data_IF_622585350120
#
_entry.id   IF_622585350120
#
_cell.length_a   1.000
_cell.length_b   1.000
_cell.length_c   1.000
_cell.angle_alpha   90.00
_cell.angle_beta   90.00
_cell.angle_gamma   90.00
#
_symmetry.space_group_name_H-M   'P 1'
#
loop_
_entity.id
_entity.type
_entity.pdbx_description
1 polymer ?
#
# COMPACT_ATOMS: atom_id res chain seq x y z
N UNK A 1 7.35 -19.25 24.21
CA UNK A 1 6.13 -18.34 24.44
C UNK A 1 5.95 -17.44 23.01
N UNK A 2 7.17 -16.91 22.82
CA UNK A 2 7.59 -15.75 21.70
C UNK A 2 7.55 -16.91 20.02
N UNK A 3 7.71 -17.85 20.06
CA UNK A 3 7.69 -18.41 18.94
C UNK A 3 7.25 -19.51 17.95
N UNK A 4 6.15 -19.20 19.06
CA UNK A 4 5.13 -20.15 18.42
C UNK A 4 3.71 -19.33 18.50
N UNK A 5 3.61 -18.03 18.86
CA UNK A 5 2.78 -16.78 18.90
C UNK A 5 3.32 -15.88 17.10
N UNK A 6 4.61 -16.36 17.08
CA UNK A 6 4.95 -15.74 15.78
C UNK A 6 4.31 -16.04 14.79
N UNK A 7 5.04 -17.55 14.48
CA UNK A 7 4.53 -18.60 13.71
C UNK A 7 2.80 -18.25 13.02
N UNK A 8 1.96 -18.22 14.23
CA UNK A 8 0.70 -18.79 14.98
C UNK A 8 0.08 -17.49 14.33
N UNK A 9 0.36 -16.24 14.10
CA UNK A 9 0.10 -15.19 13.88
C UNK A 9 0.47 -14.74 12.24
N UNK A 10 2.02 -15.15 11.84
CA UNK A 10 2.08 -15.37 10.59
C UNK A 10 1.21 -16.35 9.57
N UNK A 11 0.80 -17.00 10.09
CA UNK A 11 -0.21 -18.91 9.71
C UNK A 11 -1.21 -17.84 9.65
N UNK A 12 -1.90 -16.98 10.51
CA UNK A 12 -3.04 -16.26 10.41
C UNK A 12 -3.10 -15.39 9.61
N UNK A 13 -2.35 -14.54 9.27
CA UNK A 13 -2.16 -13.48 8.87
C UNK A 13 -2.03 -14.10 7.50
N UNK A 14 -1.52 -14.88 6.81
CA UNK A 14 -1.50 -15.76 5.50
C UNK A 14 -2.61 -15.76 5.01
N UNK A 15 -3.21 -16.98 6.06
CA UNK A 15 -4.68 -17.51 6.23
C UNK A 15 -5.76 -16.26 5.68
N UNK A 16 -5.75 -15.10 6.48
CA UNK A 16 -6.50 -13.80 5.87
C UNK A 16 -5.99 -12.84 5.20
N UNK A 17 -5.05 -13.21 3.90
CA UNK A 17 -4.81 -12.95 3.07
C UNK A 17 -5.45 -14.10 1.86
N UNK A 18 -5.33 -15.22 1.56
CA UNK A 18 -5.83 -16.23 1.04
C UNK A 18 -7.48 -15.54 1.12
N UNK A 19 -7.87 -15.98 2.17
CA UNK A 19 -9.64 -15.26 2.52
C UNK A 19 -10.17 -14.32 1.90
N UNK A 20 -9.45 -12.74 1.80
CA UNK A 20 -9.50 -11.87 1.41
C UNK A 20 -9.10 -11.42 -0.43
N UNK A 21 -8.33 -12.35 -0.87
CA UNK A 21 -7.89 -13.34 -2.32
C UNK A 21 -8.93 -12.55 -3.45
N UNK A 22 -10.09 -13.80 -3.13
CA UNK A 22 -11.13 -13.56 -4.31
C UNK A 22 -11.70 -12.33 -4.34
N UNK A 23 -12.44 -11.91 -3.24
CA UNK A 23 -12.97 -10.21 -3.01
C UNK A 23 -11.69 -8.96 -3.76
N UNK A 24 -10.53 -9.25 -3.21
CA UNK A 24 -9.29 -8.43 -3.60
C UNK A 24 -9.35 -8.55 -5.27
N UNK A 25 -9.36 -9.85 -5.92
CA UNK A 25 -8.90 -10.14 -6.99
C UNK A 25 -10.73 -9.76 -8.43
N UNK A 26 -11.54 -9.33 -7.49
CA UNK A 26 -12.80 -8.66 -7.46
C UNK A 26 -12.88 -7.30 -7.86
N UNK A 27 -12.01 -6.80 -7.04
CA UNK A 27 -12.05 -5.14 -6.80
C UNK A 27 -10.86 -4.83 -7.94
N UNK A 28 -10.15 -5.59 -8.40
CA UNK A 28 -8.76 -5.24 -9.24
C UNK A 28 -9.48 -5.27 -10.46
N UNK A 29 -10.18 -6.20 -10.30
CA UNK A 29 -10.93 -6.74 -11.71
C UNK A 29 -12.18 -5.72 -12.81
N UNK A 30 -12.76 -4.72 -11.29
CA UNK A 30 -14.00 -4.17 -11.85
C UNK A 30 -13.51 -2.61 -11.39
N UNK A 31 -11.93 -2.76 -11.12
CA UNK A 31 -11.32 -1.33 -10.76
C UNK A 31 -11.59 -0.07 -12.06
N UNK A 32 -11.65 1.30 -12.36
CA UNK A 32 -11.30 1.62 -13.73
C UNK A 32 -9.76 1.83 -14.08
N UNK A 33 -9.79 1.42 -15.51
CA UNK A 33 -8.41 1.52 -15.77
C UNK A 33 -7.82 2.78 -15.89
N UNK A 34 -6.06 2.82 -15.90
CA UNK A 34 -5.32 3.77 -15.29
C UNK A 34 -5.93 4.53 -16.63
N UNK A 35 -6.32 5.85 -16.73
CA UNK A 35 -6.40 6.97 -17.49
C UNK A 35 -5.28 7.94 -17.96
N UNK A 36 -5.40 8.41 -19.08
CA UNK A 36 -3.96 9.09 -19.40
C UNK A 36 -4.13 10.46 -18.66
N UNK A 37 -2.68 10.89 -17.50
CA UNK A 37 -3.14 11.80 -16.51
C UNK A 37 -3.23 11.59 -15.06
N UNK A 38 -3.53 10.06 -15.04
CA UNK A 38 -3.64 9.71 -13.55
C UNK A 38 -2.11 9.62 -13.08
N UNK A 39 -1.34 9.14 -13.75
CA UNK A 39 0.23 8.97 -13.53
C UNK A 39 0.44 11.02 -13.11
N UNK A 40 0.43 11.63 -14.01
CA UNK A 40 0.85 13.23 -13.67
C UNK A 40 0.03 13.63 -12.55
N UNK A 41 -1.27 13.18 -12.12
CA UNK A 41 -2.02 13.70 -11.00
C UNK A 41 -1.47 13.15 -9.79
N UNK A 42 -0.53 11.91 -9.76
CA UNK A 42 0.00 11.31 -8.65
C UNK A 42 1.01 11.98 -8.29
N UNK A 43 1.82 12.32 -9.52
CA UNK A 43 3.17 12.89 -9.05
C UNK A 43 3.27 14.60 -8.27
N UNK A 44 2.14 14.75 -8.73
CA UNK A 44 2.24 16.24 -7.40
C UNK A 44 2.20 16.33 -6.17
N UNK A 45 1.02 15.26 -5.38
CA UNK A 45 1.27 14.82 -4.46
C UNK A 45 2.34 14.69 -3.84
N UNK A 46 2.86 13.50 -4.63
CA UNK A 46 4.33 12.67 -4.13
C UNK A 46 5.24 14.04 -4.16
N UNK A 47 5.46 14.56 -5.12
CA UNK A 47 6.35 15.82 -5.05
C UNK A 47 6.52 17.02 -4.09
N UNK A 48 5.41 17.16 -3.52
CA UNK A 48 4.77 17.60 -2.66
C UNK A 48 5.44 17.36 -1.21
N UNK A 49 5.14 16.02 -1.22
CA UNK A 49 5.45 15.51 0.01
C UNK A 49 7.43 15.10 0.12
N UNK A 50 7.71 15.14 -1.07
CA UNK A 50 9.07 15.02 -1.15
C UNK A 50 9.73 16.32 -0.76
N UNK A 51 9.25 16.96 -1.33
CA UNK A 51 9.55 18.73 -1.06
C UNK A 51 9.58 19.62 0.19
N UNK A 52 8.01 18.70 0.73
CA UNK A 52 8.12 18.98 2.36
C UNK A 52 9.61 17.98 3.74
N UNK A 53 9.38 17.03 2.78
CA UNK A 53 10.65 16.00 3.46
C UNK A 53 11.83 16.96 3.50
N UNK A 54 12.53 17.31 2.51
CA UNK A 54 13.63 18.33 1.75
C UNK A 54 13.45 19.84 2.74
N UNK A 55 12.49 20.23 2.77
CA UNK A 55 12.72 21.37 3.70
C UNK A 55 12.88 21.29 5.12
N UNK A 56 11.98 20.43 5.31
CA UNK A 56 12.42 19.92 7.34
C UNK A 56 14.38 19.09 7.03
N UNK A 57 14.83 18.75 6.14
CA UNK A 57 15.99 18.46 6.51
C UNK A 57 16.95 19.22 6.00
N UNK A 58 16.45 20.34 5.81
CA UNK A 58 17.21 21.68 6.04
C UNK A 58 17.14 22.36 6.87
N UNK A 59 16.01 22.33 7.62
CA UNK A 59 15.56 23.44 9.00
C UNK A 59 16.60 22.79 9.91
N UNK A 60 16.42 21.46 9.98
CA UNK A 60 17.57 20.09 11.27
C UNK A 60 18.26 20.65 10.83
#
# INVERSE_FOLDING_TARGET
MEMALKIGSAILLGAMIILMLPRARQMLQHSPDAQPGDWQAFILPLLAVAGFVALLMWLV
#
